data_IF_323450316290
#
_entry.id   IF_323450316290
#
_cell.length_a   1.000
_cell.length_b   1.000
_cell.length_c   1.000
_cell.angle_alpha   90.00
_cell.angle_beta   90.00
_cell.angle_gamma   90.00
#
_symmetry.space_group_name_H-M   'P 1'
#
loop_
_entity.id
_entity.type
_entity.pdbx_description
1 polymer ?
#
# COMPACT_ATOMS: atom_id res chain seq x y z
N UNK A 1 -5.30 9.62 -0.50
CA UNK A 1 -5.67 8.56 0.75
C UNK A 1 -7.31 8.59 1.00
N UNK A 2 -7.98 9.74 1.19
CA UNK A 2 -9.39 9.98 1.16
C UNK A 2 -10.27 9.18 0.51
N UNK A 3 -9.77 9.79 -1.19
CA UNK A 3 -10.48 8.33 -2.15
C UNK A 3 -10.20 7.26 -2.11
N UNK A 4 -9.59 6.75 -1.27
CA UNK A 4 -9.08 5.28 -1.35
C UNK A 4 -9.94 4.66 -0.40
N UNK A 5 -10.92 5.01 0.52
CA UNK A 5 -11.96 4.94 1.06
C UNK A 5 -12.87 3.84 0.47
N UNK A 6 -13.53 4.42 -0.47
CA UNK A 6 -14.35 4.02 -1.71
C UNK A 6 -14.08 2.60 -2.36
N UNK A 7 -12.62 2.32 -2.62
CA UNK A 7 -12.20 1.33 -3.02
C UNK A 7 -12.40 0.41 -1.74
N UNK A 8 -11.73 0.62 -0.83
CA UNK A 8 -11.62 -0.36 0.61
C UNK A 8 -13.12 -1.15 0.53
N UNK A 9 -13.90 -0.15 0.95
CA UNK A 9 -15.39 -0.47 1.52
C UNK A 9 -15.82 -1.47 0.00
N UNK A 10 -15.43 -0.80 -1.40
CA UNK A 10 -16.13 -1.54 -2.38
C UNK A 10 -15.87 -2.82 -2.02
N UNK A 11 -14.27 -2.97 -2.00
CA UNK A 11 -13.84 -4.52 -2.27
C UNK A 11 -14.54 -5.72 -0.80
N UNK A 12 -14.21 -4.90 0.49
CA UNK A 12 -15.15 -5.17 1.76
C UNK A 12 -16.24 -5.94 1.47
N UNK A 13 -17.03 -4.60 0.30
CA UNK A 13 -18.33 -5.33 0.57
C UNK A 13 -18.85 -6.49 -0.72
N UNK A 14 -17.91 -7.12 -2.04
CA UNK A 14 -17.79 -7.99 -2.78
C UNK A 14 -16.98 -9.14 -2.24
N UNK A 15 -15.89 -9.05 -1.22
CA UNK A 15 -15.36 -9.90 -0.76
C UNK A 15 -14.82 -9.58 0.35
N UNK A 16 -16.51 -9.83 1.61
CA UNK A 16 -16.27 -9.86 3.17
C UNK A 16 -15.32 -10.56 3.91
N UNK A 17 -14.65 -11.56 3.21
CA UNK A 17 -13.59 -12.35 4.21
C UNK A 17 -12.11 -11.71 3.87
N UNK A 18 -12.25 -10.42 2.87
CA UNK A 18 -11.17 -10.14 2.33
C UNK A 18 -10.38 -9.39 3.38
N UNK A 19 -8.57 -9.44 3.91
CA UNK A 19 -8.18 -8.82 4.63
C UNK A 19 -7.08 -7.75 4.31
N UNK A 20 -7.98 -6.62 4.16
CA UNK A 20 -7.39 -5.38 3.45
C UNK A 20 -6.54 -4.62 4.04
N UNK A 21 -4.96 -5.27 3.63
CA UNK A 21 -3.69 -4.13 3.83
C UNK A 21 -3.82 -2.93 3.34
N UNK A 22 -2.90 -1.24 3.62
CA UNK A 22 -3.13 -0.51 3.46
C UNK A 22 -1.74 0.52 2.79
N UNK A 23 -0.69 0.50 2.44
CA UNK A 23 0.34 0.94 2.14
C UNK A 23 0.35 2.43 2.07
N UNK A 24 0.49 3.64 3.13
CA UNK A 24 0.56 5.10 2.59
C UNK A 24 1.44 5.73 3.22
N UNK A 25 1.40 6.60 3.11
CA UNK A 25 2.63 8.05 3.48
C UNK A 25 2.65 7.66 5.61
N UNK A 26 3.71 7.81 5.84
CA UNK A 26 3.26 7.34 7.59
C UNK A 26 2.50 8.62 8.25
N UNK A 27 2.56 10.07 7.74
CA UNK A 27 2.07 11.08 8.27
C UNK A 27 0.81 11.07 7.94
N UNK A 28 0.13 10.46 7.15
CA UNK A 28 -1.26 9.85 6.69
C UNK A 28 -1.90 8.83 6.96
N UNK A 29 -1.33 7.94 8.07
CA UNK A 29 -2.24 7.06 8.76
C UNK A 29 -2.84 7.29 9.72
N UNK A 30 -3.15 8.69 10.22
CA UNK A 30 -4.38 8.90 11.24
C UNK A 30 -5.61 9.16 10.29
N UNK A 31 -5.58 9.38 8.96
CA UNK A 31 -6.83 9.93 8.41
C UNK A 31 -6.85 8.51 8.06
N UNK A 32 -6.48 7.14 8.23
CA UNK A 32 -7.08 5.87 7.57
C UNK A 32 -7.85 5.38 8.99
N UNK A 33 -6.76 5.57 9.98
CA UNK A 33 -6.56 4.32 11.58
C UNK A 33 -7.83 4.39 12.04
N UNK A 34 -9.26 4.99 11.71
CA UNK A 34 -10.66 4.93 12.56
C UNK A 34 -11.48 4.02 11.46
N UNK A 35 -10.97 3.61 10.62
CA UNK A 35 -11.51 2.65 9.22
C UNK A 35 -11.24 1.24 9.81
N UNK A 36 -12.86 0.46 10.08
CA UNK A 36 -12.87 -0.88 10.51
C UNK A 36 -12.57 -2.05 9.45
N UNK A 37 -12.77 -1.28 8.28
CA UNK A 37 -12.50 -2.49 6.81
C UNK A 37 -11.11 -2.93 6.56
N UNK A 38 -10.11 -1.68 7.76
CA UNK A 38 -8.83 -1.95 7.12
C UNK A 38 -8.01 -3.17 8.52
N UNK A 39 -7.55 -4.38 8.13
CA UNK A 39 -6.95 -4.97 8.55
C UNK A 39 -5.77 -4.38 9.17
N UNK A 40 -4.83 -3.96 8.12
CA UNK A 40 -3.46 -3.30 8.61
C UNK A 40 -2.62 -1.97 7.85
N UNK A 41 -1.93 -0.76 8.56
CA UNK A 41 -1.78 0.15 7.94
C UNK A 41 0.08 0.09 8.26
N UNK A 42 0.51 0.32 6.77
CA UNK A 42 1.83 0.06 6.16
C UNK A 42 2.39 2.03 6.09
N UNK A 43 3.16 2.58 7.08
CA UNK A 43 3.85 3.96 6.57
C UNK A 43 5.02 4.17 5.74
N UNK A 44 5.13 4.27 4.93
CA UNK A 44 6.59 5.15 4.26
C UNK A 44 6.97 6.35 4.70
N UNK A 45 8.04 6.43 4.89
CA UNK A 45 8.54 7.37 5.69
C UNK A 45 9.95 8.16 4.81
N UNK A 46 9.57 9.28 4.39
CA UNK A 46 11.04 9.90 3.31
C UNK A 46 11.50 10.93 4.05
N UNK A 47 11.30 10.76 5.95
CA UNK A 47 12.13 11.99 6.66
C UNK A 47 13.24 10.96 6.84
N UNK A 48 14.57 12.68 7.03
CA UNK A 48 15.53 12.01 7.93
C UNK A 48 16.39 10.86 7.49
N UNK A 49 16.51 10.30 6.83
CA UNK A 49 17.73 8.97 6.41
C UNK A 49 18.43 9.44 5.43
N UNK A 50 19.60 8.92 5.89
CA UNK A 50 20.97 8.35 4.88
C UNK A 50 20.34 7.82 3.78
N UNK A 51 21.13 7.94 2.80
CA UNK A 51 20.61 6.68 1.90
C UNK A 51 20.76 5.21 1.82
N UNK A 52 21.77 4.58 2.74
CA UNK A 52 21.80 3.29 3.42
C UNK A 52 20.61 2.93 4.20
N UNK A 53 19.88 4.14 4.98
CA UNK A 53 18.88 3.64 5.94
C UNK A 53 17.67 3.71 5.15
N UNK A 54 17.55 4.52 4.18
CA UNK A 54 16.35 4.39 2.83
C UNK A 54 16.35 3.34 2.21
N UNK A 55 17.21 2.65 2.21
CA UNK A 55 17.18 1.41 1.69
C UNK A 55 17.19 0.37 2.37
N UNK A 56 17.40 0.27 3.79
CA UNK A 56 16.93 -0.76 4.37
C UNK A 56 15.95 -0.32 4.97
N UNK A 57 15.26 0.49 5.32
CA UNK A 57 14.06 0.50 5.58
C UNK A 57 13.18 -0.08 4.28
N UNK A 58 13.23 0.19 3.29
CA UNK A 58 12.58 -0.31 2.04
C UNK A 58 12.58 -1.91 2.00
N UNK A 59 13.56 -2.30 2.18
CA UNK A 59 13.69 -3.62 2.10
C UNK A 59 13.31 -3.82 3.07
N UNK A 60 13.20 -4.17 4.64
CA UNK A 60 12.47 -4.24 5.56
C UNK A 60 10.56 -4.11 5.52
N UNK A 61 10.49 -3.02 4.94
CA UNK A 61 9.10 -3.00 4.02
C UNK A 61 8.74 -3.86 3.61
N UNK A 62 9.39 -4.07 2.54
CA UNK A 62 9.58 -5.16 1.04
C UNK A 62 9.01 -6.58 1.77
N UNK A 63 9.90 -6.72 2.64
CA UNK A 63 10.24 -7.71 3.30
C UNK A 63 8.69 -8.52 4.12
N UNK A 64 8.16 -7.03 5.39
CA UNK A 64 7.06 -7.36 6.22
C UNK A 64 5.92 -7.27 5.31
N UNK A 65 6.18 -6.87 4.15
CA UNK A 65 5.12 -6.48 3.05
C UNK A 65 4.44 -8.50 2.38
N UNK A 66 5.96 -9.31 1.79
CA UNK A 66 5.92 -10.30 1.23
C UNK A 66 5.55 -11.39 2.30
N UNK A 67 5.62 -11.24 3.57
CA UNK A 67 4.92 -12.14 4.63
C UNK A 67 3.75 -12.42 4.34
N UNK A 68 3.21 -11.62 4.20
CA UNK A 68 1.33 -11.36 4.03
C UNK A 68 0.77 -11.91 2.88
N UNK A 69 1.36 -12.71 1.93
CA UNK A 69 1.79 -13.27 0.74
C UNK A 69 -0.06 -12.60 -0.07
N UNK A 70 0.08 -11.46 -0.43
CA UNK A 70 -1.04 -10.78 -1.30
C UNK A 70 -1.54 -11.89 -2.63
N UNK A 71 -2.84 -11.70 -2.27
CA UNK A 71 -3.48 -12.73 -3.71
C UNK A 71 -3.38 -11.67 -4.86
N UNK A 72 -4.37 -10.09 -3.84
CA UNK A 72 -3.98 -8.46 -4.98
C UNK A 72 -3.77 -7.84 -4.30
N UNK A 73 -2.67 -6.74 -5.32
CA UNK A 73 -2.45 -5.57 -4.89
C UNK A 73 -2.79 -4.50 -6.09
N UNK A 74 -3.58 -3.61 -5.32
CA UNK A 74 -4.11 -2.37 -6.12
C UNK A 74 -3.43 -1.27 -5.86
N UNK A 75 -2.99 -0.85 -6.84
CA UNK A 75 -1.89 0.66 -6.69
C UNK A 75 -2.80 1.72 -7.47
N UNK A 76 -3.28 2.48 -6.26
CA UNK A 76 -3.94 3.71 -6.82
C UNK A 76 -3.13 4.80 -6.76
N UNK A 77 -1.56 4.38 -6.87
CA UNK A 77 -0.51 5.91 -6.81
C UNK A 77 0.29 5.56 -8.45
N UNK A 78 0.29 6.85 -9.07
CA UNK A 78 1.62 6.97 -10.29
C UNK A 78 3.15 6.83 -9.82
N UNK A 79 3.07 6.88 -8.57
CA UNK A 79 4.72 7.14 -7.93
C UNK A 79 5.32 5.90 -8.10
N UNK A 80 6.41 5.74 -9.03
CA UNK A 80 7.59 4.88 -9.59
C UNK A 80 7.82 4.48 -8.32
N UNK A 81 8.43 4.80 -7.19
CA UNK A 81 8.67 4.28 -6.13
C UNK A 81 8.21 3.08 -5.31
N UNK A 82 6.77 3.50 -5.38
CA UNK A 82 5.85 2.56 -5.10
C UNK A 82 5.68 1.38 -5.78
N UNK A 83 5.56 1.50 -7.43
CA UNK A 83 5.42 0.70 -7.90
C UNK A 83 6.59 -0.19 -7.98
N UNK A 84 8.07 -0.05 -7.94
CA UNK A 84 8.99 -0.46 -7.20
C UNK A 84 8.83 -1.67 -5.97
N UNK A 85 8.12 -0.84 -5.03
CA UNK A 85 7.85 -2.11 -3.67
C UNK A 85 6.49 -2.89 -4.22
N UNK A 86 5.46 -2.56 -5.11
CA UNK A 86 4.43 -3.13 -5.45
C UNK A 86 5.33 -4.52 -6.20
N UNK A 87 6.05 -4.28 -7.36
CA UNK A 87 7.07 -5.20 -7.97
C UNK A 87 7.92 -6.39 -7.52
N UNK A 88 8.28 -6.45 -6.52
CA UNK A 88 8.44 -7.15 -4.97
C UNK A 88 7.73 -7.64 -4.41
N UNK A 89 6.55 -7.55 -4.52
CA UNK A 89 5.42 -8.05 -3.78
C UNK A 89 4.78 -9.55 -4.31
N UNK A 90 5.20 -10.84 -4.46
CA UNK A 90 4.79 -11.51 -5.40
C UNK A 90 3.37 -11.51 -5.14
N UNK A 91 2.76 -10.74 -5.76
CA UNK A 91 1.52 -10.71 -5.65
C UNK A 91 0.97 -11.64 -6.81
N UNK A 92 -0.14 -12.32 -6.93
CA UNK A 92 -0.84 -13.29 -8.08
C UNK A 92 -1.18 -11.89 -8.96
N UNK A 93 -1.76 -11.14 -8.32
CA UNK A 93 -2.47 -10.05 -9.44
C UNK A 93 -2.04 -9.06 -9.07
N UNK A 94 -1.45 -7.51 -9.74
CA UNK A 94 -1.17 -6.21 -9.51
C UNK A 94 -1.78 -5.26 -10.45
N UNK A 95 -2.87 -4.76 -10.04
CA UNK A 95 -3.56 -3.62 -10.96
C UNK A 95 -3.23 -2.43 -10.70
N UNK A 96 -2.34 -1.72 -11.50
CA UNK A 96 -2.18 -0.51 -11.71
C UNK A 96 -2.59 0.71 -12.58
N UNK A 97 -3.33 1.50 -11.55
CA UNK A 97 -3.99 2.90 -12.60
C UNK A 97 -3.24 3.46 -13.09
N UNK A 98 -3.22 3.84 -14.34
CA UNK A 98 -2.02 5.33 -14.73
C UNK A 98 -2.64 5.98 -15.41
N UNK A 99 -2.87 7.67 -14.54
CA UNK A 99 -3.70 8.55 -15.25
C UNK A 99 -2.67 8.69 -16.38
N UNK A 100 -3.36 8.96 -17.53
CA UNK A 100 -2.77 9.57 -18.84
C UNK A 100 -3.42 11.13 -18.52
N UNK A 101 -1.69 11.88 -18.38
CA UNK A 101 -2.09 13.66 -17.99
C UNK A 101 -2.72 13.47 -19.61
N UNK A 102 -3.86 14.78 -19.38
CA UNK A 102 -4.58 15.19 -20.19
C UNK A 102 -3.98 16.20 -20.80
#
# INVERSE_FOLDING_TARGET
MLLTTPVISTLKQNYPDAKIDVLLYQNTIPILSENPEINALYGISNKGAGTKEKIKNALSLIKKLRANSYDLVVNLTDQWSVALIVRFLNASVALIVRFLNF
#
